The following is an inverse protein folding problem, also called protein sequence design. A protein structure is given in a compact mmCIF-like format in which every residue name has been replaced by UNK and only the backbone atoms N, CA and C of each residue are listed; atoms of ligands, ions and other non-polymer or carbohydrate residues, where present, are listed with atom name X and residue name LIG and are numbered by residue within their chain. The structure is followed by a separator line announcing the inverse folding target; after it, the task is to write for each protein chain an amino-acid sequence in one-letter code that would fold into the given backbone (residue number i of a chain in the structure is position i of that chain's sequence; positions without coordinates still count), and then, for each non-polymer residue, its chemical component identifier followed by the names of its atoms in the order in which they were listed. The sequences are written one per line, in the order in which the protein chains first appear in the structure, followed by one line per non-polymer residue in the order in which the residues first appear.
data_IF_661684090695
#
_entry.id   IF_661684090695
#
_cell.length_a   1.000
_cell.length_b   1.000
_cell.length_c   1.000
_cell.angle_alpha   90.00
_cell.angle_beta   90.00
_cell.angle_gamma   90.00
#
_symmetry.space_group_name_H-M   'P 1'
#
loop_
_entity.id
_entity.type
_entity.pdbx_description
1 polymer ?
#
# COMPACT_ATOMS: atom_id res chain seq x y z
N UNK A 1 18.73 -6.05 -6.55
CA UNK A 1 17.05 -6.61 -6.74
C UNK A 1 16.64 -6.62 -5.65
N UNK A 2 15.81 -6.10 -5.13
CA UNK A 2 15.67 -7.05 -3.56
C UNK A 2 14.12 -6.78 -3.71
N UNK A 3 13.67 -7.91 -2.90
CA UNK A 3 12.64 -8.82 -3.38
C UNK A 3 11.30 -8.59 -2.44
N UNK A 4 10.07 -8.12 -2.90
CA UNK A 4 8.89 -7.75 -2.22
C UNK A 4 8.35 -8.90 -1.59
N UNK A 5 7.62 -8.89 -0.57
CA UNK A 5 6.78 -10.17 0.18
C UNK A 5 5.22 -9.70 0.49
N UNK A 6 4.52 -10.13 -0.62
CA UNK A 6 3.08 -10.61 -0.46
C UNK A 6 2.60 -11.43 0.74
N UNK A 7 1.99 -10.81 1.95
CA UNK A 7 1.30 -10.85 3.20
C UNK A 7 0.25 -11.87 2.84
N UNK A 8 -0.54 -11.61 2.12
CA UNK A 8 -1.46 -12.05 1.76
C UNK A 8 -1.92 -12.73 0.63
N UNK A 9 -2.30 -13.92 -0.44
CA UNK A 9 -2.55 -13.69 -1.65
C UNK A 9 -4.33 -14.74 -1.28
N UNK A 10 -5.20 -14.09 -2.00
CA UNK A 10 -6.45 -15.04 -1.84
C UNK A 10 -7.07 -16.51 -2.85
N UNK A 11 -6.75 -17.51 -2.51
CA UNK A 11 -7.38 -18.30 -3.60
C UNK A 11 -8.51 -18.63 -3.28
N UNK A 12 -9.18 -19.06 -4.46
CA UNK A 12 -10.30 -19.28 -5.12
C UNK A 12 -10.88 -20.68 -5.25
N UNK A 13 -11.43 -21.13 -3.95
CA UNK A 13 -12.16 -22.62 -4.78
C UNK A 13 -12.40 -23.89 -3.30
N UNK A 14 -13.53 -23.69 -2.70
CA UNK A 14 -13.67 -24.62 -1.88
C UNK A 14 -14.82 -24.19 -0.94
N UNK A 15 -15.52 -25.13 -0.68
CA UNK A 15 -17.29 -25.26 -0.09
C UNK A 15 -17.18 -24.16 1.27
N UNK A 16 -18.42 -23.75 1.32
CA UNK A 16 -18.63 -22.78 2.22
C UNK A 16 -18.35 -23.41 3.97
N UNK A 17 -17.43 -22.89 4.18
CA UNK A 17 -17.19 -22.50 6.06
C UNK A 17 -17.74 -21.40 6.39
N UNK A 18 -18.43 -21.68 6.88
CA UNK A 18 -19.38 -20.09 8.08
C UNK A 18 -18.83 -18.89 7.30
N UNK A 19 -19.58 -18.04 6.68
CA UNK A 19 -18.99 -16.61 6.59
C UNK A 19 -18.29 -16.37 8.10
N UNK A 20 -16.89 -16.39 7.65
CA UNK A 20 -15.98 -15.94 8.25
C UNK A 20 -15.92 -14.56 7.97
N UNK A 21 -16.22 -13.54 8.70
CA UNK A 21 -16.18 -12.48 8.10
C UNK A 21 -14.14 -11.68 8.07
N UNK A 22 -14.14 -12.64 6.59
CA UNK A 22 -12.57 -12.28 6.60
C UNK A 22 -12.68 -10.95 6.86
N UNK A 23 -12.11 -10.42 8.01
CA UNK A 23 -11.48 -9.10 8.15
C UNK A 23 -10.48 -8.83 7.14
N UNK A 24 -11.09 -7.68 6.28
CA UNK A 24 -10.68 -6.87 4.74
C UNK A 24 -10.62 -5.37 5.42
N UNK A 25 -9.34 -4.61 4.40
CA UNK A 25 -9.67 -3.64 4.96
C UNK A 25 -10.66 -3.25 3.74
N UNK A 26 -11.49 -2.17 3.67
CA UNK A 26 -11.76 -1.07 2.67
C UNK A 26 -11.08 -0.51 1.64
N UNK A 27 -10.28 0.00 2.66
CA UNK A 27 -9.40 0.77 1.68
C UNK A 27 -7.91 0.56 1.20
N UNK A 28 -7.42 0.82 0.48
CA UNK A 28 -6.00 0.45 0.62
C UNK A 28 -4.70 1.00 1.02
N UNK A 29 -4.04 0.11 2.06
CA UNK A 29 -3.38 0.45 2.86
C UNK A 29 -1.92 0.23 2.69
N UNK A 30 -0.88 1.34 2.45
CA UNK A 30 0.18 1.26 2.59
C UNK A 30 0.89 1.34 3.99
N UNK A 31 2.13 0.52 4.18
CA UNK A 31 2.82 0.36 5.63
C UNK A 31 4.27 0.60 5.05
N UNK A 32 5.01 1.66 5.16
CA UNK A 32 6.71 1.74 5.17
C UNK A 32 7.51 1.53 6.43
N UNK A 33 7.83 0.00 6.36
CA UNK A 33 8.83 -0.28 7.37
C UNK A 33 10.22 -0.22 6.86
N UNK A 34 10.96 -0.36 7.87
CA UNK A 34 12.76 -0.39 7.80
C UNK A 34 13.14 -1.65 7.54
N UNK A 35 14.11 -2.15 7.31
CA UNK A 35 14.57 -3.74 7.00
C UNK A 35 14.52 -4.33 7.99
N UNK A 36 14.98 -3.82 9.87
CA UNK A 36 14.34 -4.78 10.63
C UNK A 36 12.93 -4.82 10.55
N UNK A 37 11.67 -4.44 10.24
CA UNK A 37 10.52 -4.52 10.39
C UNK A 37 9.78 -3.46 11.20
N UNK A 38 10.88 -2.51 12.09
CA UNK A 38 9.99 -1.10 12.78
C UNK A 38 9.22 -0.70 11.38
N UNK A 39 8.45 0.57 12.24
CA UNK A 39 7.93 1.55 11.42
C UNK A 39 9.29 2.67 10.89
N UNK A 40 8.87 3.47 9.66
CA UNK A 40 10.23 3.89 9.16
C UNK A 40 9.11 5.46 9.58
N UNK A 41 9.71 6.28 10.28
CA UNK A 41 9.42 7.53 10.28
C UNK A 41 8.70 8.49 9.08
N UNK A 42 8.05 8.47 8.94
CA UNK A 42 7.29 9.37 7.85
C UNK A 42 6.69 10.44 8.41
N UNK A 43 7.02 11.38 9.25
CA UNK A 43 6.20 12.74 9.43
C UNK A 43 7.19 13.40 8.49
N UNK A 44 5.64 14.11 7.68
CA UNK A 44 5.89 14.86 6.38
C UNK A 44 5.78 14.55 5.42
N UNK A 45 5.84 12.86 5.15
CA UNK A 45 6.17 12.62 4.16
C UNK A 45 4.37 12.16 3.44
N UNK A 46 4.08 12.27 2.52
CA UNK A 46 2.99 11.60 1.15
C UNK A 46 2.89 10.34 0.08
N UNK A 47 2.35 9.81 0.53
CA UNK A 47 2.09 8.99 -0.53
C UNK A 47 0.97 9.24 -1.99
N UNK A 48 1.86 9.14 -2.95
CA UNK A 48 0.88 9.28 -4.06
C UNK A 48 1.19 7.69 -5.27
N UNK A 49 -0.29 7.78 -5.12
CA UNK A 49 -0.23 6.35 -6.61
C UNK A 49 -0.38 7.22 -8.10
N UNK A 50 -0.06 6.97 -8.87
CA UNK A 50 -0.07 7.35 -10.23
C UNK A 50 -0.48 6.41 -11.16
N UNK A 51 -0.92 6.36 -12.03
CA UNK A 51 -1.33 5.86 -13.25
C UNK A 51 -1.33 6.16 -14.41
N UNK A 52 -0.94 5.59 -15.38
CA UNK A 52 -0.97 6.42 -16.71
C UNK A 52 -0.18 7.43 -16.67
N UNK A 53 0.77 7.65 -15.92
CA UNK A 53 1.14 9.30 -15.61
C UNK A 53 0.91 9.92 -14.94
N UNK A 54 -0.59 10.00 -14.54
CA UNK A 54 -0.37 11.09 -13.70
C UNK A 54 -1.05 9.93 -12.57
N UNK A 55 -1.37 11.46 -11.20
CA UNK A 55 -1.44 11.18 -10.11
C UNK A 55 -2.99 11.16 -9.70
N UNK A 56 -3.27 9.88 -9.53
CA UNK A 56 -5.02 9.76 -9.28
C UNK A 56 -5.21 9.62 -8.03
N UNK A 57 -4.23 9.76 -6.79
CA UNK A 57 -4.65 9.97 -5.30
C UNK A 57 -3.61 9.91 -4.45
N UNK A 58 -3.86 11.17 -3.59
CA UNK A 58 -2.60 11.45 -2.67
C UNK A 58 -2.97 11.19 -1.16
N UNK A 59 -2.12 10.78 -0.33
CA UNK A 59 -2.62 10.81 1.05
C UNK A 59 -1.30 11.25 2.10
N UNK A 60 -1.65 11.36 3.31
CA UNK A 60 0.40 11.72 4.20
C UNK A 60 -0.18 10.22 4.73
N UNK A 61 0.94 10.06 5.05
CA UNK A 61 1.50 8.98 6.05
C UNK A 61 1.91 9.83 7.31
N UNK A 62 1.10 8.99 8.00
CA UNK A 62 0.77 8.90 9.94
C UNK A 62 2.54 9.02 10.20
N UNK A 63 2.91 9.09 11.76
CA UNK A 63 4.40 8.82 12.35
C UNK A 63 4.84 7.68 12.35
N UNK A 64 4.21 6.66 11.96
CA UNK A 64 4.31 5.18 11.76
C UNK A 64 4.19 4.34 10.89
N UNK A 65 4.47 5.01 9.76
CA UNK A 65 4.75 4.33 7.92
C UNK A 65 3.46 4.17 7.52
N UNK A 66 1.94 4.93 8.16
CA UNK A 66 0.96 4.09 7.56
C UNK A 66 0.58 5.44 6.82
N UNK A 67 -0.25 4.94 5.54
CA UNK A 67 -0.99 5.82 4.64
C UNK A 67 -2.11 4.76 4.29
N UNK A 68 -3.22 5.57 4.23
CA UNK A 68 -4.69 4.70 4.03
C UNK A 68 -5.16 5.99 2.51
N UNK A 69 -5.02 4.81 1.91
CA UNK A 69 -6.41 5.52 0.67
C UNK A 69 -7.67 5.62 0.97
N UNK A 70 -8.59 6.87 1.10
CA UNK A 70 -9.89 6.83 1.08
C UNK A 70 -10.94 7.12 0.20
N UNK A 71 -10.31 6.86 -0.78
CA UNK A 71 -10.85 7.12 -2.30
C UNK A 71 -10.34 5.62 -3.03
N UNK A 72 -9.63 4.93 -2.60
CA UNK A 72 -9.02 3.72 -3.38
C UNK A 72 -9.52 2.39 -2.67
N UNK A 73 -10.35 1.97 -3.36
CA UNK A 73 -11.07 0.52 -2.72
C UNK A 73 -9.52 -0.67 -2.29
N UNK A 74 -9.46 -1.10 -0.94
CA UNK A 74 -8.84 -2.40 -1.04
C UNK A 74 -9.13 -3.67 -2.19
N UNK A 75 -8.27 -4.47 -2.44
CA UNK A 75 -8.34 -5.33 -3.84
C UNK A 75 -8.40 -4.56 -5.25
N UNK A 76 -7.77 -3.90 -5.20
CA UNK A 76 -7.46 -2.66 -6.77
C UNK A 76 -7.55 -3.45 -7.74
N UNK A 77 -8.28 -3.08 -8.72
CA UNK A 77 -8.68 -3.76 -10.10
C UNK A 77 -7.49 -4.09 -11.02
N UNK A 78 -6.29 -2.87 -10.44
CA UNK A 78 -5.51 -2.44 -11.29
C UNK A 78 -4.05 -2.24 -10.29
N UNK A 79 -2.99 -2.34 -11.71
CA UNK A 79 -1.96 -1.52 -10.48
C UNK A 79 -1.26 -0.13 -10.62
N UNK A 80 -0.68 0.11 -9.91
CA UNK A 80 -0.52 1.74 -9.85
C UNK A 80 0.91 1.49 -9.25
N UNK A 81 1.28 3.16 -9.49
CA UNK A 81 3.18 3.23 -8.92
C UNK A 81 2.66 4.27 -8.15
N UNK A 82 3.46 3.53 -6.97
CA UNK A 82 3.43 4.42 -5.62
C UNK A 82 4.45 4.74 -5.50
N UNK A 83 4.52 6.66 -5.22
CA UNK A 83 5.74 7.26 -4.82
C UNK A 83 5.36 7.96 -3.34
N UNK A 84 6.76 7.53 -2.35
CA UNK A 84 6.36 8.31 -1.19
C UNK A 84 7.53 9.39 -1.73
N UNK A 85 6.84 10.79 -0.91
CA UNK A 85 7.31 12.04 -1.18
C UNK A 85 7.58 12.79 0.18
N UNK A 86 8.61 13.41 -0.16
CA UNK A 86 8.93 14.55 1.64
C UNK A 86 7.72 15.49 1.10
N UNK A 87 7.82 16.51 1.87
CA UNK A 87 7.19 18.21 1.99
C UNK A 87 7.47 18.64 1.20
N UNK A 88 8.98 18.60 0.34
CA UNK A 88 9.55 19.32 -0.98
C UNK A 88 9.22 18.71 -1.66
N UNK A 89 8.47 17.84 -2.35
CA UNK A 89 8.13 16.96 -3.37
C UNK A 89 9.01 15.93 -3.62
N UNK A 90 10.08 16.16 -3.13
CA UNK A 90 11.42 14.55 -3.54
C UNK A 90 10.90 13.29 -3.39
N UNK A 91 10.89 12.35 -4.80
CA UNK A 91 10.61 11.41 -4.53
C UNK A 91 12.25 10.51 -3.66
N UNK A 92 11.49 9.79 -2.46
CA UNK A 92 12.47 9.09 -1.88
C UNK A 92 12.48 7.53 -2.29
N UNK A 93 11.08 6.98 -2.54
CA UNK A 93 10.43 5.60 -3.14
C UNK A 93 9.69 5.53 -3.76
N UNK A 94 9.82 4.41 -5.16
CA UNK A 94 9.21 4.17 -5.74
C UNK A 94 8.65 2.95 -5.82
N UNK A 95 7.49 2.25 -6.19
CA UNK A 95 7.57 1.09 -5.83
C UNK A 95 6.01 0.91 -6.80
N UNK A 96 5.90 -0.08 -7.11
CA UNK A 96 4.52 -0.89 -7.94
C UNK A 96 3.90 -1.92 -6.82
N UNK A 97 2.50 -0.89 -6.81
CA UNK A 97 1.85 -1.83 -6.31
C UNK A 97 1.09 -2.87 -7.44
N UNK A 98 0.88 -4.15 -7.25
CA UNK A 98 0.38 -4.86 -7.68
C UNK A 98 -1.04 -4.63 -7.36
N UNK A 99 -2.38 -4.99 -8.88
CA UNK A 99 -3.66 -5.24 -8.50
C UNK A 99 -3.38 -6.32 -7.56
N UNK A 100 -5.41 -6.22 -7.36
CA UNK A 100 -6.00 -7.56 -5.81
C UNK A 100 -5.12 -7.29 -4.57
N UNK A 101 -4.48 -6.33 -4.18
CA UNK A 101 -3.67 -5.97 -2.68
C UNK A 101 -4.60 -5.02 -2.38
N UNK A 102 -4.84 -5.24 -0.97
CA UNK A 102 -5.62 -4.39 0.62
C UNK A 102 -4.17 -3.65 0.95
N UNK A 103 -3.13 -4.38 1.18
CA UNK A 103 -2.58 -3.56 2.20
C UNK A 103 -0.79 -4.32 1.64
N UNK A 104 0.08 -3.02 1.02
CA UNK A 104 1.44 -3.18 0.23
C UNK A 104 2.34 -2.39 1.33
N UNK A 105 3.26 -3.32 1.64
CA UNK A 105 4.47 -2.95 2.28
C UNK A 105 5.91 -2.37 1.53
N UNK A 106 5.63 -1.13 1.77
CA UNK A 106 7.18 -0.65 1.27
C UNK A 106 8.70 -1.15 2.49
N UNK A 107 9.87 -1.58 2.25
CA UNK A 107 11.20 -1.95 3.16
C UNK A 107 11.81 -1.55 2.51
N UNK A 108 12.59 -1.34 3.33
CA UNK A 108 13.77 -0.46 3.40
C UNK A 108 14.25 1.21 4.03
#
# INVERSE_FOLDING_TARGET
MVKGKVLRKVVSGGKVLSKVASQRFSRLTIVWLQQNGNPFDTAGFRARLIRNGQVVAVTQFDRYGVARFSTIDALTRVSYTLQAVDSNGVVFRTRTVPARVEVFGIIG
#
